data_IF_031808073453
#
_entry.id   IF_031808073453
#
_cell.length_a   1.000
_cell.length_b   1.000
_cell.length_c   1.000
_cell.angle_alpha   90.00
_cell.angle_beta   90.00
_cell.angle_gamma   90.00
#
_symmetry.space_group_name_H-M   'P 1'
#
loop_
_entity.id
_entity.type
_entity.pdbx_description
1 polymer ?
#
# COMPACT_ATOMS: atom_id res chain seq x y z
N UNK A 1 -13.16 26.61 28.49
CA UNK A 1 -11.98 25.67 28.06
C UNK A 1 -12.42 24.41 27.79
N UNK A 2 -11.33 24.19 25.99
CA UNK A 2 -11.85 23.00 25.40
C UNK A 2 -10.41 22.26 25.17
N UNK A 3 -10.29 20.69 26.34
CA UNK A 3 -9.63 19.62 25.64
C UNK A 3 -10.83 18.62 25.98
N UNK A 4 -11.14 18.32 24.71
CA UNK A 4 -10.53 17.27 23.86
C UNK A 4 -10.78 16.52 23.05
N UNK A 5 -10.21 16.24 21.32
CA UNK A 5 -10.71 14.99 20.86
C UNK A 5 -9.59 14.96 19.41
N UNK A 6 -8.70 14.58 20.12
CA UNK A 6 -7.50 14.17 19.12
C UNK A 6 -7.74 12.80 19.05
N UNK A 7 -8.45 12.08 18.06
CA UNK A 7 -8.84 10.87 17.61
C UNK A 7 -8.67 10.67 16.06
N UNK A 8 -7.47 10.74 15.60
CA UNK A 8 -7.69 10.22 14.12
C UNK A 8 -5.89 9.93 13.73
N UNK A 9 -5.97 9.02 14.43
CA UNK A 9 -4.69 7.93 14.14
C UNK A 9 -4.46 6.18 14.72
N UNK A 10 -5.82 5.89 14.73
CA UNK A 10 -6.01 4.57 14.71
C UNK A 10 -6.36 3.40 14.11
N UNK A 11 -6.82 3.49 12.54
CA UNK A 11 -7.47 2.68 11.52
C UNK A 11 -6.40 2.37 10.44
N UNK A 12 -5.58 3.20 10.20
CA UNK A 12 -4.34 2.98 9.43
C UNK A 12 -3.79 1.62 9.91
N UNK A 13 -3.55 1.22 11.08
CA UNK A 13 -2.32 0.46 11.38
C UNK A 13 -3.32 -0.68 11.80
N UNK A 14 -4.40 -1.00 11.67
CA UNK A 14 -5.24 -2.21 11.26
C UNK A 14 -4.94 -3.21 10.23
N UNK A 15 -4.74 -2.12 9.35
CA UNK A 15 -4.55 -3.16 7.80
C UNK A 15 -3.17 -4.21 7.64
N UNK A 16 -2.59 -3.35 7.85
CA UNK A 16 -1.22 -4.23 7.90
C UNK A 16 -0.89 -5.06 9.13
N UNK A 17 -2.01 -5.11 10.47
CA UNK A 17 -1.44 -6.12 11.72
C UNK A 17 -2.62 -7.43 11.63
N UNK A 18 -3.18 -7.60 10.64
CA UNK A 18 -4.17 -8.81 10.01
C UNK A 18 -3.92 -9.68 9.36
N UNK A 19 -2.58 -9.31 8.38
CA UNK A 19 -1.72 -9.87 7.48
C UNK A 19 -1.09 -11.06 8.44
N UNK A 20 0.03 -10.61 9.48
CA UNK A 20 0.73 -10.79 10.10
C UNK A 20 0.74 -12.40 11.27
N UNK A 21 -0.66 -12.07 11.42
CA UNK A 21 -1.12 -13.11 13.15
C UNK A 21 -1.78 -14.36 12.66
N UNK A 22 -1.76 -14.79 11.10
CA UNK A 22 -2.51 -15.68 10.37
C UNK A 22 -1.55 -17.11 9.95
N UNK A 23 -0.33 -16.50 10.00
CA UNK A 23 1.00 -17.57 9.93
C UNK A 23 1.60 -18.00 11.11
N UNK A 24 0.82 -18.26 12.19
CA UNK A 24 2.05 -19.19 13.21
C UNK A 24 1.01 -20.38 13.93
N UNK A 25 0.50 -20.83 12.88
CA UNK A 25 -0.18 -21.88 13.60
C UNK A 25 -0.31 -23.22 12.23
N UNK A 26 0.98 -23.38 11.62
CA UNK A 26 1.36 -25.26 11.38
C UNK A 26 2.42 -25.67 11.19
N UNK A 27 3.05 -26.01 12.49
CA UNK A 27 3.92 -26.61 12.85
C UNK A 27 3.38 -28.44 12.26
N UNK A 28 4.25 -28.60 10.87
CA UNK A 28 4.30 -30.22 11.05
C UNK A 28 5.38 -30.67 10.64
N UNK A 29 6.20 -31.16 10.80
CA UNK A 29 7.90 -31.74 10.34
C UNK A 29 7.38 -32.33 8.91
N UNK A 30 8.03 -31.74 7.96
CA UNK A 30 9.05 -32.85 6.65
C UNK A 30 9.14 -32.01 6.30
N UNK A 31 11.29 -32.04 6.00
CA UNK A 31 11.99 -32.35 4.94
C UNK A 31 12.05 -31.08 3.46
N UNK A 32 12.68 -30.45 3.89
CA UNK A 32 13.52 -29.78 2.51
C UNK A 32 12.17 -29.04 0.96
N UNK A 33 11.62 -28.34 1.07
CA UNK A 33 11.29 -27.54 -0.23
C UNK A 33 11.18 -26.36 -0.09
N UNK A 34 12.07 -25.71 -0.67
CA UNK A 34 12.78 -24.08 -0.60
C UNK A 34 11.66 -23.28 -0.84
N UNK A 35 10.09 -23.32 0.01
CA UNK A 35 9.02 -22.15 -0.61
C UNK A 35 9.45 -21.01 0.08
N UNK A 36 10.04 -20.36 -0.91
CA UNK A 36 10.11 -18.94 -0.99
C UNK A 36 9.11 -17.95 -0.40
N UNK A 37 8.61 -17.99 0.78
CA UNK A 37 8.22 -16.60 1.48
C UNK A 37 9.87 -15.85 1.67
N UNK A 38 10.34 -14.93 0.39
CA UNK A 38 11.63 -14.24 0.89
C UNK A 38 11.21 -13.12 2.04
N UNK A 39 11.50 -13.39 2.98
CA UNK A 39 11.60 -12.85 3.92
C UNK A 39 12.58 -11.19 3.90
N UNK A 40 13.24 -11.70 2.79
CA UNK A 40 14.31 -10.43 2.67
C UNK A 40 13.86 -9.75 0.94
N UNK A 41 13.95 -8.13 0.81
CA UNK A 41 13.58 -7.53 0.07
C UNK A 41 14.45 -8.31 -1.13
N UNK A 42 14.07 -8.23 -2.61
CA UNK A 42 14.99 -8.19 -3.67
C UNK A 42 15.74 -7.31 -3.89
N UNK A 43 15.73 -6.07 -3.83
CA UNK A 43 16.47 -5.18 -3.97
C UNK A 43 16.39 -3.96 -2.95
N UNK A 44 17.64 -3.25 -2.41
CA UNK A 44 17.56 -2.09 -1.74
C UNK A 44 17.00 -1.11 -1.68
N UNK A 45 15.89 -0.71 -3.16
CA UNK A 45 15.11 0.06 -3.00
C UNK A 45 13.74 -0.77 -2.06
N UNK A 46 13.20 -1.65 -2.76
CA UNK A 46 11.92 -2.71 -1.35
C UNK A 46 12.21 -2.90 -0.22
N UNK A 47 13.36 -2.76 -0.05
CA UNK A 47 14.19 -3.13 1.55
C UNK A 47 13.73 -0.96 2.20
N UNK A 48 14.34 -0.58 1.35
CA UNK A 48 14.00 0.94 2.05
C UNK A 48 12.51 1.55 2.14
N UNK A 49 11.97 1.16 1.33
CA UNK A 49 10.54 1.42 1.06
C UNK A 49 9.71 0.25 2.41
N UNK A 50 9.88 -0.84 2.24
CA UNK A 50 9.40 -1.59 3.21
C UNK A 50 9.83 -0.60 5.13
N UNK A 51 11.05 -0.67 5.49
CA UNK A 51 11.03 0.47 6.55
C UNK A 51 10.81 1.44 6.32
N UNK A 52 10.49 2.42 5.33
CA UNK A 52 9.97 3.33 5.84
C UNK A 52 8.41 3.55 5.74
N UNK A 53 7.66 2.03 5.64
CA UNK A 53 6.43 1.74 6.13
C UNK A 53 6.07 1.71 7.25
N UNK A 54 7.19 0.81 8.30
CA UNK A 54 7.04 0.76 9.13
C UNK A 54 7.50 1.68 10.08
N UNK A 55 8.38 2.45 10.12
CA UNK A 55 8.31 3.74 10.59
C UNK A 55 7.30 4.14 11.08
N UNK A 56 6.94 4.60 12.39
CA UNK A 56 6.00 5.11 12.87
C UNK A 56 5.71 6.88 12.47
N UNK A 57 4.92 7.57 12.04
CA UNK A 57 4.63 9.11 11.43
C UNK A 57 5.93 9.57 11.94
N UNK A 58 5.62 10.17 13.30
CA UNK A 58 6.39 10.55 14.55
C UNK A 58 7.72 10.32 14.49
N UNK A 59 8.49 9.76 13.14
CA UNK A 59 9.89 8.98 13.37
C UNK A 59 10.39 9.38 11.64
N UNK A 60 9.39 9.60 11.30
CA UNK A 60 9.91 10.05 9.83
C UNK A 60 10.07 11.65 9.51
N UNK A 61 11.09 11.68 8.84
CA UNK A 61 11.71 13.19 8.11
C UNK A 61 10.56 13.62 7.32
N UNK A 62 10.23 14.74 7.06
CA UNK A 62 9.58 15.57 6.11
C UNK A 62 9.98 14.96 4.92
N UNK A 63 10.65 15.02 4.36
CA UNK A 63 10.67 14.25 2.91
C UNK A 63 10.42 12.65 2.73
N UNK A 64 10.62 12.04 3.95
CA UNK A 64 9.93 10.61 3.65
C UNK A 64 8.38 10.68 3.94
N UNK A 65 7.91 11.74 4.84
CA UNK A 65 6.24 12.10 4.55
C UNK A 65 6.10 12.53 3.10
N UNK A 66 6.98 13.37 2.69
CA UNK A 66 6.87 14.13 1.34
C UNK A 66 6.57 12.96 0.21
N UNK A 67 7.31 11.91 0.23
CA UNK A 67 8.03 10.76 -0.51
C UNK A 67 6.49 9.89 -0.48
N UNK A 68 5.86 9.54 0.91
CA UNK A 68 5.11 8.37 0.78
C UNK A 68 3.76 9.39 0.72
N UNK A 69 3.13 10.81 0.38
CA UNK A 69 2.05 11.11 0.19
C UNK A 69 1.92 11.67 -1.48
N UNK A 70 2.97 11.61 -1.84
CA UNK A 70 3.67 11.64 -3.47
C UNK A 70 3.19 9.67 -4.07
N UNK A 71 3.67 8.83 -3.24
CA UNK A 71 3.26 7.66 -3.92
C UNK A 71 1.93 7.37 -3.89
N UNK A 72 1.34 7.60 -2.59
CA UNK A 72 -0.12 7.42 -2.11
C UNK A 72 -0.91 8.26 -3.13
N UNK A 73 -0.43 9.52 -3.57
CA UNK A 73 -1.46 10.22 -4.88
C UNK A 73 -0.86 9.13 -5.90
N UNK A 74 0.24 9.07 -6.48
CA UNK A 74 -0.10 8.26 -7.51
C UNK A 74 -0.48 7.05 -7.17
N UNK A 75 -0.64 6.15 -6.39
CA UNK A 75 -1.57 4.93 -6.39
C UNK A 75 -2.68 5.19 -6.82
N UNK A 76 -3.36 6.39 -6.29
CA UNK A 76 -4.82 6.41 -5.86
C UNK A 76 -5.37 7.06 -7.13
N UNK A 77 -4.34 8.08 -7.93
CA UNK A 77 -5.17 8.95 -9.57
C UNK A 77 -4.90 7.93 -10.47
N UNK A 78 -3.60 6.68 -10.52
CA UNK A 78 -3.35 5.77 -11.76
C UNK A 78 -3.78 4.66 -11.65
N UNK A 79 -3.76 3.67 -10.51
CA UNK A 79 -4.07 2.39 -10.05
C UNK A 79 -5.96 2.85 -10.30
N UNK A 80 -6.40 1.45 -10.90
CA UNK A 80 -8.00 1.67 -11.02
C UNK A 80 -8.51 -0.22 -10.95
N UNK A 81 -9.36 -0.34 -9.99
CA UNK A 81 -10.11 -1.55 -9.75
C UNK A 81 -11.30 -2.43 -11.32
N UNK A 82 -10.68 -2.63 -12.07
CA UNK A 82 -11.73 -2.75 -13.46
C UNK A 82 -11.99 -4.44 -13.20
N UNK A 83 -13.20 -4.72 -13.65
CA UNK A 83 -13.54 -6.07 -13.70
C UNK A 83 -12.68 -7.20 -12.66
N UNK A 84 -13.01 -6.61 -10.99
CA UNK A 84 -12.26 -7.16 -10.11
C UNK A 84 -10.46 -7.31 -9.80
N UNK A 85 -9.83 -6.55 -11.42
CA UNK A 85 -8.49 -6.97 -11.20
C UNK A 85 -7.86 -5.17 -11.01
N UNK A 86 -6.86 -5.16 -10.67
CA UNK A 86 -6.03 -4.02 -10.54
C UNK A 86 -5.31 -3.82 -11.83
N UNK A 87 -5.34 -2.25 -12.20
CA UNK A 87 -4.48 -1.93 -13.40
C UNK A 87 -3.90 -0.75 -12.98
N UNK A 88 -2.86 -0.17 -13.09
CA UNK A 88 -2.04 0.93 -13.36
C UNK A 88 -2.17 1.45 -14.38
N UNK A 89 -2.72 2.37 -15.01
CA UNK A 89 -3.15 3.48 -16.16
C UNK A 89 -2.32 4.77 -15.87
N UNK A 90 -0.58 4.28 -16.02
CA UNK A 90 0.33 5.58 -16.03
C UNK A 90 1.71 4.45 -16.86
N UNK A 91 2.66 5.30 -17.75
CA UNK A 91 3.26 4.21 -18.00
C UNK A 91 4.44 4.76 -17.33
N UNK A 92 5.67 4.15 -17.65
CA UNK A 92 6.97 4.19 -16.87
C UNK A 92 7.34 6.24 -16.90
N UNK A 93 7.09 6.49 -18.49
CA UNK A 93 7.91 7.88 -18.67
C UNK A 93 7.13 9.04 -17.97
N UNK A 94 5.77 8.76 -18.11
CA UNK A 94 4.78 9.73 -16.79
C UNK A 94 4.88 9.66 -15.69
N UNK A 95 5.02 8.98 -15.42
CA UNK A 95 5.45 8.63 -13.46
C UNK A 95 6.83 9.07 -13.80
N UNK A 96 7.87 9.38 -13.86
CA UNK A 96 8.99 9.43 -14.07
C UNK A 96 8.91 11.02 -14.37
N UNK A 97 7.91 11.76 -15.10
CA UNK A 97 7.80 12.71 -15.30
C UNK A 97 7.05 13.82 -13.84
N UNK A 98 6.53 12.70 -13.67
CA UNK A 98 6.11 13.36 -12.07
C UNK A 98 6.94 13.54 -10.92
N UNK A 99 8.22 13.26 -11.73
CA UNK A 99 9.89 13.08 -10.23
C UNK A 99 9.35 11.90 -9.70
N UNK A 100 8.76 11.01 -9.95
CA UNK A 100 9.05 9.68 -9.07
C UNK A 100 10.03 8.76 -9.98
N UNK A 101 10.72 7.97 -8.84
CA UNK A 101 11.78 6.77 -9.27
C UNK A 101 10.83 6.11 -10.14
N UNK A 102 11.51 5.58 -11.08
CA UNK A 102 11.40 4.96 -12.36
C UNK A 102 11.37 3.00 -11.28
N UNK A 103 12.13 2.79 -10.45
CA UNK A 103 11.84 1.79 -9.35
C UNK A 103 11.00 1.34 -8.68
N UNK A 104 10.30 2.69 -8.30
CA UNK A 104 8.95 2.57 -7.41
C UNK A 104 8.15 2.11 -8.50
N UNK A 105 7.99 2.57 -9.76
CA UNK A 105 7.20 2.20 -10.76
C UNK A 105 7.29 0.54 -11.30
N UNK A 106 7.81 -0.01 -11.05
CA UNK A 106 8.64 -1.22 -10.96
C UNK A 106 8.00 -2.00 -9.93
N UNK A 107 8.46 -2.15 -9.01
CA UNK A 107 7.78 -2.63 -7.70
C UNK A 107 5.88 -2.10 -7.95
N UNK A 108 6.17 -1.18 -8.13
CA UNK A 108 4.06 -1.30 -7.98
C UNK A 108 3.75 -2.13 -8.91
N UNK A 109 4.22 -2.06 -10.05
CA UNK A 109 4.25 -3.10 -11.23
C UNK A 109 4.03 -4.39 -10.74
N UNK A 110 5.14 -5.17 -10.10
CA UNK A 110 4.81 -6.39 -9.57
C UNK A 110 3.70 -6.69 -8.36
N UNK A 111 3.91 -5.98 -7.51
CA UNK A 111 3.30 -5.73 -6.60
C UNK A 111 1.61 -5.93 -6.99
N UNK A 112 0.95 -4.92 -8.18
CA UNK A 112 -0.08 -5.21 -8.74
C UNK A 112 -0.48 -6.74 -9.52
N UNK A 113 0.68 -7.46 -10.32
CA UNK A 113 0.58 -8.55 -10.81
C UNK A 113 0.85 -9.69 -9.83
N UNK A 114 1.23 -9.27 -8.85
CA UNK A 114 1.11 -10.48 -7.28
C UNK A 114 -0.05 -10.68 -6.65
N UNK A 115 -0.81 -9.12 -6.28
CA UNK A 115 -1.92 -9.16 -6.19
C UNK A 115 -2.94 -9.51 -6.94
N UNK A 116 -3.21 -9.33 -8.44
CA UNK A 116 -4.07 -9.78 -9.20
C UNK A 116 -4.09 -11.66 -8.95
N UNK A 117 -2.90 -12.03 -8.76
CA UNK A 117 -2.37 -13.40 -8.96
C UNK A 117 -3.04 -14.00 -7.79
N UNK A 118 -3.09 -13.37 -6.71
CA UNK A 118 -3.42 -13.54 -5.36
C UNK A 118 -5.09 -13.86 -5.19
N UNK A 119 -5.44 -12.39 -5.99
CA UNK A 119 -7.29 -12.63 -5.65
C UNK A 119 -8.01 -13.38 -6.89
N UNK A 120 -6.98 -13.86 -7.84
CA UNK A 120 -7.41 -15.34 -9.17
C UNK A 120 -7.62 -16.27 -8.20
N UNK A 121 -7.05 -16.39 -6.95
CA UNK A 121 -6.89 -18.00 -7.00
C UNK A 121 -6.73 -17.89 -5.43
N UNK A 122 -7.59 -16.98 -4.43
CA UNK A 122 -8.37 -16.88 -3.51
C UNK A 122 -9.67 -16.53 -3.17
N UNK A 123 -10.89 -17.11 -2.94
CA UNK A 123 -12.40 -17.13 -3.00
C UNK A 123 -12.49 -16.46 -1.77
N UNK A 124 -11.82 -16.41 -0.59
CA UNK A 124 -12.20 -16.19 0.88
C UNK A 124 -12.22 -14.41 0.98
N UNK A 125 -10.79 -14.22 0.86
CA UNK A 125 -9.86 -12.63 0.76
C UNK A 125 -10.45 -11.70 -0.20
N UNK A 126 -10.55 -12.34 -1.43
CA UNK A 126 -11.23 -11.49 -2.46
C UNK A 126 -12.07 -10.08 -2.37
N UNK A 127 -13.32 -10.32 -1.86
CA UNK A 127 -14.10 -9.64 -1.76
C UNK A 127 -13.47 -8.00 -0.10
N UNK A 128 -12.87 -8.58 0.53
CA UNK A 128 -12.28 -8.18 1.39
C UNK A 128 -11.31 -7.02 0.98
N UNK A 129 -10.17 -7.48 -0.08
CA UNK A 129 -9.62 -6.62 -0.55
C UNK A 129 -10.19 -5.76 -1.50
N UNK A 130 -11.08 -6.03 -2.33
CA UNK A 130 -11.50 -5.24 -3.38
C UNK A 130 -12.17 -3.76 -2.11
N UNK A 131 -13.09 -4.40 -1.29
CA UNK A 131 -13.83 -3.41 -0.48
C UNK A 131 -12.65 -2.54 0.31
N UNK A 132 -11.74 -2.97 0.85
CA UNK A 132 -10.95 -2.24 1.66
C UNK A 132 -9.88 -0.95 0.80
N UNK A 133 -9.39 -1.62 -0.48
CA UNK A 133 -9.12 -0.67 -1.63
C UNK A 133 -9.84 0.61 -1.89
N UNK A 134 -11.26 -0.18 -2.14
CA UNK A 134 -12.56 1.06 -2.57
C UNK A 134 -12.67 2.41 -1.54
N UNK A 135 -12.72 1.85 -0.16
CA UNK A 135 -13.05 2.04 0.98
C UNK A 135 -11.58 3.34 1.21
N UNK A 136 -10.19 3.01 0.69
CA UNK A 136 -9.34 3.50 1.33
C UNK A 136 -9.12 4.57 -0.28
N UNK A 137 -9.72 4.59 -1.17
CA UNK A 137 -9.65 5.30 -2.51
C UNK A 137 -10.78 6.38 -2.19
N UNK A 138 -12.02 6.11 -1.59
CA UNK A 138 -12.46 7.02 -1.18
C UNK A 138 -12.73 8.23 -0.13
N UNK A 139 -11.62 7.55 1.14
CA UNK A 139 -11.12 8.09 1.62
C UNK A 139 -10.27 9.65 1.19
N UNK A 140 -9.15 8.70 0.09
CA UNK A 140 -8.19 9.78 -0.59
C UNK A 140 -8.90 11.07 -1.08
N UNK A 141 -9.97 10.32 -1.63
CA UNK A 141 -10.63 11.34 -2.50
C UNK A 141 -11.22 12.62 -1.89
N UNK A 142 -11.89 12.26 -0.73
CA UNK A 142 -12.68 13.42 -0.05
C UNK A 142 -11.57 14.07 1.36
N UNK A 143 -10.39 13.35 1.05
CA UNK A 143 -9.24 14.24 2.05
C UNK A 143 -8.59 15.23 1.10
N UNK A 144 -8.33 15.00 -0.31
CA UNK A 144 -8.01 15.50 -1.54
C UNK A 144 -9.07 16.88 -1.74
N UNK A 145 -10.39 16.57 -1.94
CA UNK A 145 -11.74 17.73 -2.14
C UNK A 145 -11.77 18.62 -0.85
N UNK A 146 -11.58 18.24 0.01
CA UNK A 146 -11.81 19.02 1.50
C UNK A 146 -10.56 20.24 1.46
N UNK A 147 -9.24 19.71 1.20
CA UNK A 147 -7.75 20.45 0.67
C UNK A 147 -8.25 21.34 -0.13
N UNK A 148 -9.21 21.28 -1.05
CA UNK A 148 -9.40 21.94 -2.84
C UNK A 148 -10.65 23.31 -2.12
N UNK A 149 -11.90 22.59 -1.14
CA UNK A 149 -12.23 23.59 -0.43
C UNK A 149 -11.73 24.68 0.68
N UNK A 150 -10.96 24.33 1.34
CA UNK A 150 -10.17 25.09 1.91
C UNK A 150 -8.84 26.13 1.48
N UNK A 151 -8.52 25.96 0.26
CA UNK A 151 -7.58 26.98 -0.39
C UNK A 151 -8.45 27.79 -1.65
N UNK A 152 -10.08 27.81 -1.54
CA UNK A 152 -11.25 28.90 -1.68
C UNK A 152 -11.73 29.86 -1.25
#
# INVERSE_FOLDING_TARGET
MRFTHFFGQHQILTLLGVIISLGLFSCNNQTNTDNGLSAFPDTEVQGNIRILLMTPDSLRSKEENLLLQQLEAMIYNYCVLENERFQLKISKREWEKQGMSGEYYKMLKEEIKDLNNFIDTTSFSKQLILDSYQNAKQEYEKRRESKQLQLK
#
